data_IF_794724343738
#
_entry.id   IF_794724343738
#
_cell.length_a   1.000
_cell.length_b   1.000
_cell.length_c   1.000
_cell.angle_alpha   90.00
_cell.angle_beta   90.00
_cell.angle_gamma   90.00
#
_symmetry.space_group_name_H-M   'P 1'
#
loop_
_entity.id
_entity.type
_entity.pdbx_description
1 polymer ?
#
# COMPACT_ATOMS: atom_id res chain seq x y z
N UNK A 1 28.50 -31.68 -1.24
CA UNK A 1 27.74 -30.14 -0.94
C UNK A 1 26.32 -30.55 -0.90
N UNK A 2 25.46 -30.21 0.00
CA UNK A 2 24.04 -30.27 -0.62
C UNK A 2 23.39 -29.30 -0.69
N UNK A 3 23.07 -29.21 -2.74
CA UNK A 3 22.88 -28.45 -3.24
C UNK A 3 21.09 -28.05 -3.19
N UNK A 4 20.39 -28.35 -2.03
CA UNK A 4 18.93 -28.00 -1.91
C UNK A 4 18.84 -26.85 -1.05
N UNK A 5 19.16 -25.83 -1.28
CA UNK A 5 18.75 -24.51 -0.38
C UNK A 5 17.98 -23.38 -1.13
N UNK A 6 18.42 -23.43 -2.57
CA UNK A 6 17.93 -22.42 -3.28
C UNK A 6 16.38 -22.67 -3.60
N UNK A 7 15.59 -23.99 -3.86
CA UNK A 7 14.19 -23.91 -4.24
C UNK A 7 13.46 -23.38 -3.28
N UNK A 8 14.35 -24.05 -1.40
CA UNK A 8 12.96 -23.01 -0.70
C UNK A 8 13.05 -21.98 -0.66
N UNK A 9 14.08 -21.09 -0.44
CA UNK A 9 14.18 -19.71 -0.60
C UNK A 9 13.63 -18.89 -1.70
N UNK A 10 13.43 -19.37 -3.17
CA UNK A 10 12.62 -18.56 -3.85
C UNK A 10 11.34 -19.25 -4.09
N UNK A 11 10.91 -20.09 -3.02
CA UNK A 11 9.65 -20.37 -3.24
C UNK A 11 8.95 -19.68 -2.18
N UNK A 12 10.11 -19.26 -0.92
CA UNK A 12 9.66 -17.94 -0.04
C UNK A 12 9.28 -16.99 -0.59
N UNK A 13 10.22 -16.20 -1.48
CA UNK A 13 10.38 -15.23 -1.45
C UNK A 13 9.04 -15.04 -2.61
N UNK A 14 8.81 -15.81 -3.83
CA UNK A 14 7.17 -15.73 -4.18
C UNK A 14 6.48 -15.82 -3.32
N UNK A 15 5.81 -16.57 -2.36
CA UNK A 15 5.37 -16.79 -1.61
C UNK A 15 4.96 -15.19 -0.83
N UNK A 16 5.74 -14.49 -0.26
CA UNK A 16 6.08 -13.41 0.56
C UNK A 16 5.51 -12.72 -0.74
N UNK A 17 6.26 -12.58 -1.54
CA UNK A 17 5.70 -11.36 -3.18
C UNK A 17 4.22 -11.53 -3.32
N UNK A 18 3.28 -12.59 -3.89
CA UNK A 18 2.19 -12.60 -3.41
C UNK A 18 1.50 -12.35 -2.70
N UNK A 19 2.11 -12.55 -1.78
CA UNK A 19 0.78 -11.89 -0.28
C UNK A 19 1.06 -10.29 0.08
N UNK A 20 2.34 -10.24 -0.54
CA UNK A 20 1.90 -8.50 -0.38
C UNK A 20 1.78 -7.61 -1.63
N UNK A 21 1.47 -8.39 -2.57
CA UNK A 21 0.87 -7.85 -3.80
C UNK A 21 -0.66 -8.01 -3.29
N UNK A 22 -1.12 -9.22 -2.74
CA UNK A 22 -2.75 -9.31 -2.68
C UNK A 22 -2.70 -8.36 -0.99
N UNK A 23 -2.05 -8.08 -0.42
CA UNK A 23 -2.27 -6.60 0.57
C UNK A 23 -2.10 -5.52 -0.10
N UNK A 24 -1.14 -4.65 -0.75
CA UNK A 24 -1.37 -3.78 -1.62
C UNK A 24 -2.32 -3.71 -2.31
N UNK A 25 -3.18 -4.54 -3.19
CA UNK A 25 -4.19 -4.24 -3.61
C UNK A 25 -5.44 -4.31 -3.05
N UNK A 26 -5.53 -5.02 -1.89
CA UNK A 26 -6.58 -5.09 -0.76
C UNK A 26 -6.92 -3.46 -0.63
N UNK A 27 -5.50 -2.94 0.04
CA UNK A 27 -5.45 -1.42 0.25
C UNK A 27 -5.67 -0.38 -0.32
N UNK A 28 -4.98 -0.85 -1.71
CA UNK A 28 -5.46 0.17 -2.53
C UNK A 28 -7.00 0.17 -3.15
N UNK A 29 -7.52 -0.99 -3.28
CA UNK A 29 -8.80 -0.61 -3.27
C UNK A 29 -9.61 -0.30 -2.27
N UNK A 30 -9.00 -0.27 -0.95
CA UNK A 30 -9.52 0.21 0.71
C UNK A 30 -9.61 1.92 0.27
N UNK A 31 -8.38 2.40 -0.14
CA UNK A 31 -8.08 4.06 -0.31
C UNK A 31 -9.11 4.72 -1.51
N UNK A 32 -8.81 3.80 -2.71
CA UNK A 32 -10.04 4.01 -3.84
C UNK A 32 -11.52 3.91 -2.98
N UNK A 33 -12.13 3.19 -2.60
CA UNK A 33 -13.65 3.41 -2.10
C UNK A 33 -13.84 4.20 -0.89
N UNK A 34 -12.34 4.38 -0.51
CA UNK A 34 -12.70 5.81 0.85
C UNK A 34 -12.51 7.21 -0.13
N UNK A 35 -11.58 7.39 -1.24
CA UNK A 35 -12.03 8.96 -1.90
C UNK A 35 -12.83 9.04 -2.42
N UNK A 36 -13.74 7.65 -2.85
CA UNK A 36 -15.01 7.81 -3.90
C UNK A 36 -15.85 8.38 -2.69
N UNK A 37 -15.78 7.91 -1.65
CA UNK A 37 -16.96 8.26 -0.86
C UNK A 37 -16.66 9.55 -0.04
N UNK A 38 -15.87 10.06 0.06
CA UNK A 38 -15.27 11.39 0.37
C UNK A 38 -15.60 12.11 -0.87
N UNK A 39 -15.75 12.05 -1.90
CA UNK A 39 -16.11 12.92 -2.83
C UNK A 39 -17.58 12.94 -3.76
N UNK A 40 -18.04 11.49 -3.49
CA UNK A 40 -19.60 11.72 -3.51
C UNK A 40 -20.38 11.33 -2.53
N UNK A 41 -19.66 11.58 -1.61
CA UNK A 41 -20.79 11.74 -0.23
C UNK A 41 -21.92 10.58 0.17
N UNK A 42 -21.38 9.12 -0.38
CA UNK A 42 -22.18 8.11 -0.51
C UNK A 42 -20.97 6.97 -0.19
N UNK A 43 -21.88 6.31 1.33
CA UNK A 43 -20.94 4.88 1.55
C UNK A 43 -21.73 3.98 1.71
N UNK A 44 -21.33 3.03 0.61
CA UNK A 44 -22.02 2.01 0.54
C UNK A 44 -23.56 1.68 0.65
N UNK A 45 -24.22 2.92 -0.64
CA UNK A 45 -25.51 3.29 -0.80
C UNK A 45 -26.06 3.98 -0.21
N UNK A 46 -25.46 4.87 1.38
CA UNK A 46 -26.06 5.43 2.08
C UNK A 46 -25.59 6.76 1.99
N UNK A 47 -25.97 7.96 2.09
CA UNK A 47 -25.45 9.09 1.99
C UNK A 47 -25.09 9.45 3.16
N UNK A 48 -23.91 10.35 3.34
CA UNK A 48 -22.90 10.61 4.49
C UNK A 48 -22.68 11.94 5.04
N UNK A 49 -22.77 12.56 6.26
CA UNK A 49 -22.41 14.01 6.14
C UNK A 49 -21.37 14.57 5.97
N UNK A 50 -21.34 15.38 5.83
CA UNK A 50 -19.92 16.82 5.70
C UNK A 50 -19.05 16.08 6.54
N UNK A 51 -19.64 16.22 7.86
CA UNK A 51 -18.90 16.35 9.16
C UNK A 51 -18.46 15.01 8.80
N UNK A 52 -18.69 13.77 8.29
CA UNK A 52 -18.59 12.17 8.39
C UNK A 52 -17.29 12.82 7.41
N UNK A 53 -17.75 12.96 6.26
CA UNK A 53 -16.41 13.19 4.95
C UNK A 53 -15.52 13.63 5.45
N UNK A 54 -15.30 14.87 6.37
CA UNK A 54 -14.14 15.56 6.76
C UNK A 54 -13.27 14.70 7.77
N UNK A 55 -13.81 13.80 8.90
CA UNK A 55 -13.72 12.94 9.33
C UNK A 55 -12.67 12.05 8.52
N UNK A 56 -13.36 11.26 7.58
CA UNK A 56 -13.17 10.13 6.50
C UNK A 56 -11.41 10.50 5.94
N UNK A 57 -11.43 12.36 5.60
CA UNK A 57 -10.85 12.84 4.95
C UNK A 57 -9.19 12.93 5.89
N UNK A 58 -9.44 13.51 6.92
CA UNK A 58 -8.34 13.64 8.22
C UNK A 58 -7.94 12.86 8.80
N UNK A 59 -8.86 11.31 9.12
CA UNK A 59 -8.73 10.46 9.72
C UNK A 59 -8.07 9.09 8.88
N UNK A 60 -9.23 8.64 8.32
CA UNK A 60 -9.52 7.58 7.77
C UNK A 60 -8.12 7.34 6.29
N UNK A 61 -8.15 8.36 5.57
CA UNK A 61 -7.32 8.31 4.44
C UNK A 61 -5.62 8.47 4.97
N UNK A 62 -5.51 9.28 5.81
CA UNK A 62 -3.93 9.22 6.25
C UNK A 62 -3.62 7.82 7.21
N UNK A 63 -4.76 7.09 7.89
CA UNK A 63 -4.38 5.94 8.36
C UNK A 63 -4.42 4.89 7.62
N UNK A 64 -5.07 4.72 6.51
CA UNK A 64 -4.76 3.70 5.36
C UNK A 64 -3.59 3.84 4.76
N UNK A 65 -3.08 4.91 4.60
CA UNK A 65 -1.97 5.24 3.94
C UNK A 65 -1.04 5.24 4.37
N UNK A 66 -0.96 5.72 5.89
CA UNK A 66 0.13 5.10 7.08
C UNK A 66 0.21 3.57 7.20
N UNK A 67 -0.82 2.80 7.29
CA UNK A 67 -0.86 1.36 7.05
C UNK A 67 -0.16 0.94 5.73
N UNK A 68 -0.08 1.56 4.69
CA UNK A 68 0.02 1.09 3.23
C UNK A 68 1.31 1.21 3.77
N UNK A 69 2.04 2.04 3.53
CA UNK A 69 3.48 2.80 4.11
C UNK A 69 4.35 1.81 4.53
N UNK A 70 3.80 0.80 5.84
CA UNK A 70 4.13 0.53 7.15
C UNK A 70 4.40 -0.74 6.80
N UNK A 71 3.62 -1.55 5.73
CA UNK A 71 3.26 -2.84 5.61
C UNK A 71 4.47 -2.73 3.93
N UNK A 72 4.29 -1.95 2.98
CA UNK A 72 5.51 -2.10 2.08
C UNK A 72 6.66 -1.58 2.63
N UNK A 73 7.01 -1.04 3.32
CA UNK A 73 8.20 -0.68 3.97
C UNK A 73 8.82 -2.28 4.64
N UNK A 74 7.96 -2.93 5.62
CA UNK A 74 8.72 -3.96 6.22
C UNK A 74 8.40 -5.06 4.70
N UNK A 75 7.89 -5.11 4.16
CA UNK A 75 8.30 -5.72 3.17
C UNK A 75 9.28 -5.59 2.49
N UNK A 76 9.82 -4.85 2.21
CA UNK A 76 11.20 -4.00 1.27
C UNK A 76 12.26 -4.59 2.40
N UNK A 77 12.32 -4.34 3.66
CA UNK A 77 13.29 -4.64 4.72
C UNK A 77 13.13 -6.46 5.20
N UNK A 78 11.83 -6.70 5.01
CA UNK A 78 12.04 -9.01 4.79
C UNK A 78 12.92 -9.10 3.59
N UNK A 79 12.80 -8.27 2.54
CA UNK A 79 13.30 -9.11 1.09
C UNK A 79 15.07 -8.70 1.02
N UNK A 80 14.96 -7.55 1.89
CA UNK A 80 16.16 -7.43 1.85
C UNK A 80 17.43 -8.39 2.88
N UNK A 81 16.34 -8.33 3.98
CA UNK A 81 16.98 -9.88 4.79
C UNK A 81 17.27 -10.74 4.39
N UNK A 82 16.11 -11.22 3.74
CA UNK A 82 16.23 -12.63 2.97
C UNK A 82 17.42 -12.91 1.80
N UNK A 83 17.73 -11.48 1.21
CA UNK A 83 18.67 -11.67 0.26
C UNK A 83 20.19 -11.68 0.92
N UNK A 84 19.97 -11.22 2.15
CA UNK A 84 21.71 -11.17 2.99
C UNK A 84 21.76 -12.64 3.42
N UNK A 85 20.74 -13.17 3.53
CA UNK A 85 21.25 -14.50 3.89
C UNK A 85 20.99 -15.65 3.49
N UNK A 86 21.03 -15.51 1.93
CA UNK A 86 21.04 -16.59 0.86
C UNK A 86 22.79 -16.17 0.03
N UNK A 87 22.89 -17.83 0.29
CA UNK A 87 24.40 -17.76 -0.70
C UNK A 87 24.23 -17.80 -1.87
N UNK A 88 23.32 -17.93 -2.73
CA UNK A 88 23.39 -17.82 -4.00
C UNK A 88 22.99 -16.78 -4.87
N UNK A 89 23.94 -16.31 -5.67
CA UNK A 89 23.17 -14.84 -6.28
C UNK A 89 22.38 -14.26 -7.27
N UNK A 90 21.92 -15.40 -7.91
CA UNK A 90 20.24 -15.50 -8.71
C UNK A 90 19.41 -14.94 -7.53
N UNK A 91 19.07 -16.14 -6.55
CA UNK A 91 18.25 -15.81 -5.49
C UNK A 91 18.39 -14.88 -4.18
N UNK A 92 19.57 -14.19 -4.55
CA UNK A 92 19.61 -12.53 -3.47
C UNK A 92 19.21 -11.41 -4.75
N UNK A 93 19.59 -11.48 -6.08
CA UNK A 93 19.08 -10.30 -6.84
C UNK A 93 17.57 -10.55 -7.26
N UNK A 94 17.04 -11.41 -6.97
CA UNK A 94 15.34 -11.94 -7.12
C UNK A 94 15.05 -11.08 -5.91
N UNK A 95 15.57 -11.61 -4.24
CA UNK A 95 15.08 -10.98 -3.32
C UNK A 95 15.21 -9.54 -3.13
N UNK A 96 16.31 -9.00 -3.74
CA UNK A 96 16.38 -7.21 -3.78
C UNK A 96 15.80 -6.30 -4.78
N UNK A 97 15.52 -7.47 -5.45
CA UNK A 97 14.67 -7.02 -6.89
C UNK A 97 12.72 -6.76 -6.38
N UNK A 98 12.49 -7.56 -5.59
CA UNK A 98 10.97 -7.54 -4.59
C UNK A 98 11.11 -6.61 -3.89
N UNK A 99 12.44 -6.13 -3.15
CA UNK A 99 12.92 -5.18 -2.34
C UNK A 99 12.32 -3.95 -2.87
N UNK A 100 12.72 -3.83 -4.23
CA UNK A 100 12.47 -2.79 -4.32
C UNK A 100 11.49 -2.24 -5.28
N UNK A 101 11.02 -2.85 -6.14
CA UNK A 101 9.24 -2.91 -6.15
C UNK A 101 8.57 -2.65 -5.49
N UNK A 102 8.65 -3.48 -3.92
CA UNK A 102 7.56 -2.79 -2.41
C UNK A 102 8.04 -1.68 -1.82
N UNK A 103 9.47 -1.17 -2.10
CA UNK A 103 9.69 0.83 -1.84
C UNK A 103 9.31 1.25 -2.91
N UNK A 104 9.34 0.84 -4.09
CA UNK A 104 8.61 1.75 -4.82
C UNK A 104 7.14 2.20 -5.31
N UNK A 105 6.27 1.39 -4.42
CA UNK A 105 4.85 1.23 -3.86
C UNK A 105 5.25 2.25 -3.14
N UNK A 106 5.59 2.53 -1.90
CA UNK A 106 5.96 3.62 -0.63
C UNK A 106 5.70 4.67 -2.14
N UNK A 107 6.97 4.89 -3.07
CA UNK A 107 7.34 5.91 -4.01
C UNK A 107 5.79 6.70 -4.33
N UNK A 108 5.08 6.22 -4.50
CA UNK A 108 3.46 6.51 -5.22
C UNK A 108 2.81 7.89 -4.33
N UNK A 109 3.10 7.57 -2.92
CA UNK A 109 2.80 8.26 -1.64
C UNK A 109 3.01 9.66 -1.96
N UNK A 110 4.15 9.82 -2.91
CA UNK A 110 4.38 11.52 -2.88
C UNK A 110 3.32 12.51 -3.60
N UNK A 111 2.36 11.31 -4.26
CA UNK A 111 1.24 12.23 -4.80
C UNK A 111 0.09 12.26 -3.57
N UNK A 112 0.53 11.95 -2.81
CA UNK A 112 -0.53 11.82 -1.20
C UNK A 112 -1.29 13.10 -0.74
N UNK A 113 -0.45 14.11 -0.84
CA UNK A 113 -0.62 15.62 -0.64
C UNK A 113 -1.30 16.07 -1.54
N UNK A 114 -0.96 15.77 -3.30
CA UNK A 114 -2.12 16.17 -4.07
C UNK A 114 -3.62 15.83 -4.09
N UNK A 115 -3.84 14.65 -3.87
CA UNK A 115 -4.72 13.74 -3.92
C UNK A 115 -5.40 14.32 -2.84
N UNK A 116 -5.22 14.72 -1.38
CA UNK A 116 -5.82 15.45 -0.28
C UNK A 116 -6.02 16.74 -0.68
N UNK A 117 -5.78 17.44 -1.17
CA UNK A 117 -6.10 18.92 -1.34
C UNK A 117 -7.86 18.47 -2.39
N UNK A 118 -6.82 17.72 -3.38
CA UNK A 118 -8.18 17.58 -4.37
C UNK A 118 -9.66 17.17 -3.68
N UNK A 119 -9.40 16.22 -2.78
CA UNK A 119 -10.44 15.84 -1.84
C UNK A 119 -11.43 16.43 -1.08
N UNK A 120 -10.35 17.22 -0.21
CA UNK A 120 -10.58 18.92 0.71
C UNK A 120 -11.42 19.37 -0.48
N UNK A 121 -10.98 19.97 -1.29
CA UNK A 121 -11.76 21.10 -2.45
C UNK A 121 -13.00 20.61 -2.77
N UNK A 122 -13.12 18.75 -3.14
CA UNK A 122 -14.43 18.48 -3.06
C UNK A 122 -15.54 18.34 -1.71
N UNK A 123 -14.66 17.97 -0.57
CA UNK A 123 -16.01 18.15 0.22
C UNK A 123 -16.10 20.01 0.68
N UNK A 124 -15.24 20.82 0.41
CA UNK A 124 -15.62 21.95 1.01
C UNK A 124 -16.59 22.87 -0.32
N UNK A 125 -16.93 22.17 -1.47
CA UNK A 125 -17.65 22.66 -2.97
C UNK A 125 -19.11 22.18 -2.09
N UNK A 126 -18.63 21.07 -1.63
CA UNK A 126 -20.66 20.37 -0.65
C UNK A 126 -20.80 20.65 0.31
N UNK A 127 -19.87 21.83 0.80
CA UNK A 127 -20.21 22.49 2.13
C UNK A 127 -21.24 23.76 2.03
N UNK A 128 -20.59 24.31 0.43
CA UNK A 128 -21.01 25.46 0.24
C UNK A 128 -22.89 25.46 -0.68
N UNK A 129 -22.83 24.37 -1.21
CA UNK A 129 -24.39 23.63 -1.70
C UNK A 129 -25.48 23.51 -1.21
#
# INVERSE_FOLDING_TARGET
>A
MNDIPDFYAIAVIFALGVALAFLYERMDRKIWSRSNAIMTGVLEGLPISIEYRYHLLRVGFFLDIGILVLVMSAGAGGFVLLGRSVGSEYVRIYAYFNAFIAACSVGWLMQTPSWYRMLRSHVRKAEAD
#
